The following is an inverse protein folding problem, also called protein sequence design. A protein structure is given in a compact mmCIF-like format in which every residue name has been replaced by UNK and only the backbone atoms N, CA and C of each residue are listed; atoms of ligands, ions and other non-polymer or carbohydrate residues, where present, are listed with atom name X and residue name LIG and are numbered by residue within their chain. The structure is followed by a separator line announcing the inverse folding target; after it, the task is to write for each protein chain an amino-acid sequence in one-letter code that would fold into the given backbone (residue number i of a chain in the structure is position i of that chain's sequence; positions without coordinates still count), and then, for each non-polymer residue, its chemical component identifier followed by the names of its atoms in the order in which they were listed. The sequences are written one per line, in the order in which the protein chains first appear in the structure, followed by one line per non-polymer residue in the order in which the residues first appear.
data_IF_575020862844
#
_entry.id   IF_575020862844
#
_cell.length_a   1.000
_cell.length_b   1.000
_cell.length_c   1.000
_cell.angle_alpha   90.00
_cell.angle_beta   90.00
_cell.angle_gamma   90.00
#
_symmetry.space_group_name_H-M   'P 1'
#
loop_
_entity.id
_entity.type
_entity.pdbx_description
1 polymer ?
#
# COMPACT_ATOMS: atom_id res chain seq x y z
N UNK A 1 1.96 16.90 6.33
CA UNK A 1 2.38 16.55 5.68
C UNK A 1 3.14 16.48 4.84
N UNK A 2 4.57 16.17 4.59
CA UNK A 2 5.52 16.32 3.44
C UNK A 2 6.12 15.02 3.06
N UNK A 3 5.89 14.49 1.68
CA UNK A 3 6.31 12.88 1.49
C UNK A 3 7.85 13.60 0.90
N UNK A 4 8.71 14.08 1.45
CA UNK A 4 10.50 13.77 0.97
C UNK A 4 11.16 12.80 1.54
N UNK A 5 12.44 12.91 1.26
CA UNK A 5 13.20 11.81 1.65
C UNK A 5 12.96 9.79 1.53
N UNK A 6 13.21 9.57 2.04
CA UNK A 6 13.77 7.72 1.28
C UNK A 6 12.35 6.93 1.64
N UNK A 7 11.42 6.67 1.09
CA UNK A 7 10.08 6.07 1.36
C UNK A 7 10.36 4.38 0.48
N UNK A 8 10.68 3.67 1.32
CA UNK A 8 10.69 2.00 0.44
C UNK A 8 10.04 1.57 0.27
N UNK A 9 9.59 1.00 -1.20
CA UNK A 9 8.42 -0.13 -1.66
C UNK A 9 8.76 -1.29 -1.30
N UNK A 10 7.94 -1.25 0.23
CA UNK A 10 8.20 -2.26 1.18
C UNK A 10 7.42 -3.85 0.89
N UNK A 11 8.32 -4.74 0.56
CA UNK A 11 7.86 -5.99 0.50
C UNK A 11 7.13 -6.61 1.05
N UNK A 12 5.56 -7.41 0.84
CA UNK A 12 4.35 -8.12 1.86
C UNK A 12 5.93 -9.82 1.83
N UNK A 13 5.91 -10.00 3.72
CA UNK A 13 6.45 -10.86 3.77
C UNK A 13 5.03 -12.21 3.75
N UNK A 14 5.75 -13.09 3.17
CA UNK A 14 4.48 -14.30 2.85
C UNK A 14 5.06 -15.50 3.86
N UNK A 15 3.93 -16.64 4.33
CA UNK A 15 4.28 -17.86 5.16
C UNK A 15 5.12 -18.63 3.99
N UNK A 16 5.12 -20.02 4.53
CA UNK A 16 5.25 -21.21 3.43
C UNK A 16 4.38 -22.21 2.57
N UNK A 17 3.09 -21.02 3.29
CA UNK A 17 1.61 -21.97 3.03
C UNK A 17 1.43 -20.68 1.92
N UNK A 18 2.13 -19.37 1.20
CA UNK A 18 1.59 -18.32 0.62
C UNK A 18 1.14 -17.92 1.31
N UNK A 19 0.32 -17.31 2.68
CA UNK A 19 -0.45 -16.69 3.09
C UNK A 19 0.22 -15.27 3.60
N UNK A 20 -0.54 -13.91 3.98
CA UNK A 20 0.17 -13.08 4.38
C UNK A 20 1.34 -13.10 6.15
N UNK A 21 2.92 -12.84 5.88
CA UNK A 21 2.93 -12.88 7.35
C UNK A 21 2.96 -11.79 8.20
N UNK A 22 2.12 -11.35 9.16
CA UNK A 22 1.69 -10.38 9.92
C UNK A 22 3.05 -10.09 10.83
N UNK A 23 3.86 -10.80 11.40
CA UNK A 23 4.24 -10.77 12.29
C UNK A 23 5.83 -10.34 11.60
N UNK A 24 5.93 -11.08 10.93
CA UNK A 24 7.22 -10.87 9.99
C UNK A 24 7.13 -9.53 9.36
N UNK A 25 6.09 -8.74 8.11
CA UNK A 25 5.84 -7.66 8.22
C UNK A 25 6.31 -6.91 9.67
N UNK A 26 5.70 -6.92 10.80
CA UNK A 26 5.75 -5.83 11.72
C UNK A 26 7.44 -5.92 11.87
N UNK A 27 8.23 -7.18 11.80
CA UNK A 27 9.64 -7.25 12.29
C UNK A 27 10.46 -6.29 11.27
N UNK A 28 10.06 -6.57 9.51
CA UNK A 28 10.38 -5.59 8.77
C UNK A 28 10.89 -4.13 8.89
N UNK A 29 9.34 -3.66 9.44
CA UNK A 29 8.82 -2.54 9.39
C UNK A 29 9.89 -1.85 10.33
N UNK A 30 10.41 -3.01 11.19
CA UNK A 30 10.91 -2.07 12.34
C UNK A 30 12.34 -2.15 12.14
N UNK A 31 12.68 -2.94 11.43
CA UNK A 31 13.63 -2.81 10.77
C UNK A 31 14.10 -1.51 9.74
N UNK A 32 13.70 -1.29 9.04
CA UNK A 32 13.44 -0.22 8.15
C UNK A 32 13.90 1.09 9.33
N UNK A 33 12.51 0.98 9.85
CA UNK A 33 12.55 2.58 10.76
C UNK A 33 13.85 2.50 11.85
N UNK A 34 14.56 1.63 12.46
CA UNK A 34 15.52 1.92 12.62
C UNK A 34 16.86 1.92 11.78
N UNK A 35 16.82 2.19 10.67
CA UNK A 35 17.57 2.64 9.61
C UNK A 35 17.07 4.32 9.20
N UNK A 36 16.39 4.62 9.22
CA UNK A 36 16.07 5.94 9.63
C UNK A 36 15.37 6.40 8.08
N UNK A 37 14.45 5.60 7.92
CA UNK A 37 13.61 5.71 6.81
C UNK A 37 12.71 6.78 7.22
N UNK A 38 11.64 7.58 5.99
CA UNK A 38 11.10 8.53 6.06
C UNK A 38 9.84 8.62 6.19
N UNK A 39 9.12 7.20 5.31
CA UNK A 39 8.17 6.94 5.51
C UNK A 39 8.00 5.23 4.98
N UNK A 40 6.66 4.74 4.79
CA UNK A 40 6.82 3.31 3.76
C UNK A 40 6.01 3.43 3.02
N UNK A 41 6.30 2.82 2.00
CA UNK A 41 5.19 2.33 0.98
C UNK A 41 4.62 1.19 1.07
N UNK A 42 3.43 1.05 0.73
CA UNK A 42 3.10 -0.06 0.94
C UNK A 42 2.42 -0.64 -0.48
N UNK A 43 2.19 -1.99 -0.68
CA UNK A 43 1.16 -2.69 -1.64
C UNK A 43 1.70 -1.94 -3.00
N UNK A 44 3.02 -1.40 -3.67
CA UNK A 44 3.49 -1.30 -4.70
C UNK A 44 3.84 -2.61 -5.61
N UNK A 45 4.43 -2.41 -6.47
CA UNK A 45 4.92 -3.74 -7.33
C UNK A 45 5.58 -4.54 -6.83
N UNK A 46 6.91 -3.89 -5.83
CA UNK A 46 7.48 -4.83 -5.09
C UNK A 46 7.03 -5.39 -3.94
N UNK A 47 5.89 -4.99 -3.54
CA UNK A 47 5.16 -5.42 -2.18
C UNK A 47 3.94 -6.37 -2.97
N UNK A 48 4.07 -6.83 -3.83
CA UNK A 48 3.08 -7.40 -4.74
C UNK A 48 1.49 -7.13 -4.62
N UNK A 49 1.57 -6.12 -4.69
CA UNK A 49 0.09 -5.48 -4.42
C UNK A 49 -1.11 -5.62 -5.33
N UNK A 50 -0.24 -6.12 -6.63
CA UNK A 50 -1.08 -6.26 -7.85
C UNK A 50 -1.70 -7.74 -7.53
N UNK A 51 -1.51 -8.62 -6.87
CA UNK A 51 -1.10 -10.07 -7.15
C UNK A 51 -2.04 -10.64 -5.61
N UNK A 52 -2.32 -9.48 -4.61
CA UNK A 52 -2.68 -10.04 -3.13
C UNK A 52 -4.49 -10.06 -3.49
N UNK A 53 -4.79 -10.32 -3.07
CA UNK A 53 -6.62 -10.31 -2.89
C UNK A 53 -6.93 -8.82 -1.77
N UNK A 54 -8.45 -8.58 -2.16
CA UNK A 54 -8.37 -7.46 -1.40
C UNK A 54 -8.78 -7.68 0.14
N UNK A 55 -8.76 -8.64 0.76
CA UNK A 55 -8.33 -8.74 1.92
C UNK A 55 -7.34 -9.04 2.73
N UNK A 56 -6.24 -9.31 1.57
CA UNK A 56 -4.80 -9.28 2.16
C UNK A 56 -4.79 -8.16 1.97
N UNK A 57 -4.90 -7.26 1.00
CA UNK A 57 -4.30 -6.10 1.06
C UNK A 57 -4.74 -4.88 2.53
N UNK A 58 -5.87 -5.49 2.60
CA UNK A 58 -6.74 -4.64 3.91
C UNK A 58 -5.37 -5.06 5.27
N UNK A 59 -5.44 -6.68 5.40
CA UNK A 59 -4.74 -7.08 6.48
C UNK A 59 -3.43 -6.17 6.29
N UNK A 60 -2.70 -6.22 5.31
CA UNK A 60 -1.19 -5.87 5.13
C UNK A 60 -1.44 -4.01 5.57
N UNK A 61 -2.15 -3.32 4.90
CA UNK A 61 -2.64 -1.85 5.45
C UNK A 61 -2.97 -1.90 6.91
N UNK A 62 -3.70 -2.38 7.46
CA UNK A 62 -4.40 -2.36 8.73
C UNK A 62 -3.20 -2.58 9.71
N UNK A 63 -2.49 -4.19 9.71
CA UNK A 63 -1.19 -4.47 10.48
C UNK A 63 0.13 -3.17 10.05
N UNK A 64 0.15 -2.53 9.25
CA UNK A 64 1.67 -1.79 9.18
C UNK A 64 0.82 -0.58 9.69
N UNK A 65 -0.49 0.03 9.51
CA UNK A 65 -0.59 1.26 9.87
C UNK A 65 -0.85 1.01 11.66
N UNK A 66 -1.44 -0.03 12.16
CA UNK A 66 -1.51 -0.33 13.82
C UNK A 66 0.14 -0.42 14.42
N UNK A 67 0.85 -1.12 13.61
CA UNK A 67 2.35 -1.24 14.01
C UNK A 67 3.14 0.20 14.09
N UNK A 68 3.15 0.52 12.96
CA UNK A 68 4.00 1.93 12.85
C UNK A 68 3.05 3.40 13.93
N UNK A 69 2.16 3.05 14.04
CA UNK A 69 1.38 3.92 14.79
C UNK A 69 1.83 5.23 15.08
N UNK A 70 1.51 6.04 13.87
CA UNK A 70 1.63 7.50 13.61
C UNK A 70 3.71 7.71 13.73
N UNK A 71 4.41 7.18 13.58
CA UNK A 71 6.23 7.41 13.97
C UNK A 71 6.65 7.85 12.83
N UNK A 72 6.12 7.61 11.27
CA UNK A 72 6.38 7.65 10.07
C UNK A 72 5.14 7.54 9.39
N UNK A 73 4.84 8.49 8.03
CA UNK A 73 4.11 8.25 7.35
C UNK A 73 4.10 7.03 6.42
N UNK A 74 2.75 6.47 6.24
CA UNK A 74 2.29 5.28 5.57
C UNK A 74 1.72 5.72 4.45
N UNK A 75 2.19 5.27 2.95
CA UNK A 75 1.45 5.01 1.92
C UNK A 75 0.68 4.00 1.48
N UNK A 76 0.24 3.79 1.27
CA UNK A 76 -0.63 2.82 0.97
C UNK A 76 -0.98 2.54 -0.72
N UNK A 77 -0.57 1.32 -1.50
CA UNK A 77 -0.84 1.63 -3.19
C UNK A 77 -1.87 0.67 -2.79
N UNK A 78 -3.12 1.79 -3.52
CA UNK A 78 -4.23 0.84 -3.85
C UNK A 78 -5.10 1.44 -4.82
N UNK A 79 -4.08 1.47 -6.38
CA UNK A 79 -4.34 1.71 -7.60
C UNK A 79 -4.51 -0.03 -7.99
N UNK A 80 -5.61 0.17 -8.99
CA UNK A 80 -5.85 -1.38 -9.69
C UNK A 80 -6.35 -1.09 -10.78
N UNK A 81 -6.69 -2.68 -11.57
CA UNK A 81 -7.68 -1.77 -12.91
C UNK A 81 -8.87 -1.97 -12.86
N UNK A 82 -9.36 -1.97 -12.11
CA UNK A 82 -10.67 -1.53 -11.65
C UNK A 82 -10.82 0.13 -10.66
N UNK A 83 -11.86 0.95 -11.19
CA UNK A 83 -11.91 2.09 -10.44
C UNK A 83 -12.42 2.06 -9.32
N UNK A 84 -13.77 1.77 -9.41
CA UNK A 84 -14.44 1.15 -7.94
C UNK A 84 -13.75 0.61 -7.06
N UNK A 85 -13.00 -0.76 -7.36
CA UNK A 85 -12.19 -1.34 -6.06
C UNK A 85 -10.56 -0.12 -5.67
N UNK A 86 -10.58 0.11 -6.61
CA UNK A 86 -9.37 1.51 -5.94
C UNK A 86 -9.85 2.50 -5.28
N UNK A 87 -11.28 2.77 -5.62
CA UNK A 87 -12.17 3.61 -4.39
C UNK A 87 -12.18 2.83 -3.54
N UNK A 88 -12.57 1.82 -3.05
CA UNK A 88 -12.77 1.08 -1.93
C UNK A 88 -11.61 0.85 -0.81
N UNK A 89 -10.44 0.32 -1.40
CA UNK A 89 -9.29 0.31 -0.97
C UNK A 89 -8.38 1.52 -0.58
N UNK A 90 -8.73 2.41 -0.98
CA UNK A 90 -8.36 3.80 -0.95
C UNK A 90 -9.66 4.17 0.48
N UNK A 91 -10.08 4.31 0.34
CA UNK A 91 -11.38 4.42 1.85
C UNK A 91 -11.04 3.33 2.69
N UNK A 92 -11.02 2.69 2.60
CA UNK A 92 -10.68 1.45 3.58
C UNK A 92 -8.52 1.79 4.34
N UNK A 93 -8.00 2.48 3.56
CA UNK A 93 -6.81 2.67 3.61
C UNK A 93 -7.16 3.97 4.53
N UNK A 94 -7.94 5.40 4.20
CA UNK A 94 -7.84 6.51 4.87
C UNK A 94 -8.42 5.72 6.34
N UNK A 95 -9.57 4.86 6.44
CA UNK A 95 -10.12 4.57 7.02
C UNK A 95 -9.43 3.96 8.34
N UNK A 96 -8.32 2.94 8.10
CA UNK A 96 -7.77 2.51 8.83
C UNK A 96 -6.32 3.18 9.63
N UNK A 97 -6.40 4.57 8.89
CA UNK A 97 -4.85 5.80 9.26
C UNK A 97 -3.63 6.08 8.53
N UNK A 98 -3.99 5.08 6.79
CA UNK A 98 -2.81 5.81 5.75
C UNK A 98 -2.37 6.97 5.68
N UNK A 99 -1.67 7.65 5.53
CA UNK A 99 -1.45 8.91 5.03
C UNK A 99 -1.90 9.56 3.91
N UNK A 100 -1.62 8.30 3.21
CA UNK A 100 -1.98 9.12 2.13
C UNK A 100 -2.00 7.49 1.08
N UNK A 101 -2.81 7.80 -0.14
CA UNK A 101 -3.19 6.17 -1.56
C UNK A 101 -1.90 7.27 -2.36
N UNK A 102 -1.67 5.87 -3.05
CA UNK A 102 -0.30 5.65 -3.97
C UNK A 102 -1.73 4.91 -5.42
N UNK A 103 -2.20 5.44 -6.54
CA UNK A 103 -2.96 4.98 -7.30
C UNK A 103 -2.06 4.99 -8.61
N UNK A 104 -1.57 3.60 -9.25
CA UNK A 104 -1.21 3.28 -10.12
C UNK A 104 -2.11 3.45 -11.25
N UNK A 105 -1.78 4.09 -12.57
CA UNK A 105 -2.58 4.15 -13.27
C UNK A 105 -3.24 2.64 -13.69
N UNK A 106 -4.49 2.71 -14.36
CA UNK A 106 -5.27 1.13 -14.85
C UNK A 106 -4.40 0.76 -16.01
N UNK A 107 -3.30 -0.52 -15.78
CA UNK A 107 -2.28 -0.99 -16.47
C UNK A 107 -2.78 -2.43 -17.47
N UNK A 108 -3.89 -2.79 -17.46
CA UNK A 108 -3.93 -4.09 -18.39
C UNK A 108 -5.19 -3.34 -19.99
N UNK A 109 -5.57 -2.94 -19.64
CA UNK A 109 -6.62 -2.56 -20.99
C UNK A 109 -6.34 -1.00 -21.36
N UNK A 110 -6.10 -0.81 -22.55
CA UNK A 110 -6.01 0.28 -23.17
C UNK A 110 -7.06 1.68 -23.07
N UNK A 111 -6.71 2.72 -22.19
CA UNK A 111 -7.59 4.01 -21.30
C UNK A 111 -7.07 4.70 -22.31
N UNK A 112 -8.36 5.56 -22.45
CA UNK A 112 -8.30 6.90 -23.04
C UNK A 112 -7.55 8.16 -22.11
N UNK A 113 -6.88 9.22 -22.61
CA UNK A 113 -6.33 10.27 -21.43
C UNK A 113 -7.84 10.82 -20.90
N UNK A 114 -9.23 11.13 -21.37
CA UNK A 114 -10.55 11.07 -20.50
C UNK A 114 -10.37 9.97 -19.55
N UNK A 115 -10.39 8.70 -19.76
CA UNK A 115 -10.85 8.00 -19.05
C UNK A 115 -9.80 7.77 -17.72
N UNK A 116 -8.35 8.26 -18.23
CA UNK A 116 -7.25 8.36 -16.93
C UNK A 116 -8.21 9.43 -16.21
N UNK A 117 -8.12 10.25 -16.67
CA UNK A 117 -8.25 11.60 -16.03
C UNK A 117 -9.67 10.97 -14.96
N UNK A 118 -10.89 10.50 -15.39
CA UNK A 118 -12.28 10.61 -14.45
C UNK A 118 -11.77 9.20 -13.80
N UNK A 119 -10.67 8.34 -13.97
CA UNK A 119 -10.29 7.29 -13.27
C UNK A 119 -9.67 7.90 -11.89
N UNK A 120 -9.10 9.26 -11.97
CA UNK A 120 -8.32 10.25 -10.89
C UNK A 120 -9.38 11.32 -10.38
N UNK A 121 -10.17 11.65 -10.23
CA UNK A 121 -11.67 12.58 -10.26
C UNK A 121 -12.58 11.63 -9.58
#
# INVERSE_FOLDING_TARGET
MKFEGIFPPAITPFTKDEEVDEEKLTEYLDFLIKHGIHGIFLLGTNGEGPLLTSEEKERVIKTAVEHVNGKIPIIAGTGCTSTKETVKLSKYAEKVGADAVHIVTPYYYPVTQNGIVKHYT
#
